data_IF_276559038838
#
_entry.id   IF_276559038838
#
_cell.length_a   1.000
_cell.length_b   1.000
_cell.length_c   1.000
_cell.angle_alpha   90.00
_cell.angle_beta   90.00
_cell.angle_gamma   90.00
#
_symmetry.space_group_name_H-M   'P 1'
#
loop_
_entity.id
_entity.type
_entity.pdbx_description
1 polymer ?
#
# COMPACT_ATOMS: atom_id res chain seq x y z
N UNK A 1 -15.75 -16.32 2.69
CA UNK A 1 -16.37 -14.78 1.81
C UNK A 1 -15.98 -13.69 2.43
N UNK A 2 -15.39 -12.77 1.54
CA UNK A 2 -14.68 -11.53 2.00
C UNK A 2 -15.49 -10.54 2.55
N UNK A 3 -14.99 -10.57 3.59
CA UNK A 3 -15.40 -9.43 4.84
C UNK A 3 -14.58 -7.76 4.19
N UNK A 4 -16.03 -6.61 4.41
CA UNK A 4 -14.93 -5.85 3.74
C UNK A 4 -14.48 -5.12 5.27
N UNK A 5 -13.14 -4.69 5.53
CA UNK A 5 -12.73 -4.02 6.42
C UNK A 5 -12.84 -3.20 7.14
N UNK A 6 -13.14 -3.86 8.59
CA UNK A 6 -14.07 -2.62 9.60
C UNK A 6 -12.76 -1.75 10.04
N UNK A 7 -12.97 -0.81 9.67
CA UNK A 7 -12.29 0.78 9.47
C UNK A 7 -11.31 0.91 10.88
N UNK A 8 -10.78 0.17 11.72
CA UNK A 8 -9.72 0.25 12.32
C UNK A 8 -8.87 1.69 11.98
N UNK A 9 -8.86 2.78 12.97
CA UNK A 9 -8.64 3.97 13.12
C UNK A 9 -6.81 3.94 13.32
N UNK A 10 -6.58 4.13 11.97
CA UNK A 10 -4.88 4.23 11.94
C UNK A 10 -4.44 5.37 13.17
N UNK A 11 -4.05 5.32 13.81
CA UNK A 11 -3.54 6.88 14.30
C UNK A 11 -2.57 7.35 13.62
N UNK A 12 -2.61 8.98 14.10
CA UNK A 12 -1.97 9.69 12.83
C UNK A 12 -0.69 9.51 13.71
N UNK A 13 0.70 9.11 13.65
CA UNK A 13 1.71 9.15 14.08
C UNK A 13 2.20 10.25 13.32
N UNK A 14 3.03 11.37 13.63
CA UNK A 14 3.80 11.85 13.11
C UNK A 14 3.53 12.63 12.02
N UNK A 15 2.22 13.30 11.87
CA UNK A 15 1.69 14.06 10.22
C UNK A 15 1.35 13.04 9.45
N UNK A 16 1.44 11.20 9.69
CA UNK A 16 1.51 10.32 8.57
C UNK A 16 -0.35 10.34 8.03
N UNK A 17 -1.30 11.02 8.31
CA UNK A 17 -2.52 11.02 7.51
C UNK A 17 -3.13 10.74 6.65
N UNK A 18 -1.19 11.16 5.74
CA UNK A 18 -1.53 11.02 4.32
C UNK A 18 -1.16 9.06 3.83
N UNK A 19 -0.72 8.67 4.87
CA UNK A 19 -0.01 7.51 4.74
C UNK A 19 -1.15 6.51 5.12
N UNK A 20 -2.38 6.87 6.02
CA UNK A 20 -3.60 6.60 6.10
C UNK A 20 -4.57 6.30 5.73
N UNK A 21 -5.09 7.84 4.55
CA UNK A 21 -5.58 7.69 3.82
C UNK A 21 -5.26 7.01 2.60
N UNK A 22 -4.07 6.51 2.00
CA UNK A 22 -3.42 6.11 0.51
C UNK A 22 -3.66 4.76 0.93
N UNK A 23 -3.56 4.33 1.98
CA UNK A 23 -3.68 2.70 2.82
C UNK A 23 -5.39 2.53 2.38
N UNK A 24 -6.05 3.01 2.97
CA UNK A 24 -7.00 2.95 3.21
C UNK A 24 -7.91 2.82 1.74
N UNK A 25 -7.54 3.72 0.63
CA UNK A 25 -7.68 3.37 -0.29
C UNK A 25 -7.79 2.48 -0.98
N UNK A 26 -6.39 1.83 -1.26
CA UNK A 26 -5.43 1.01 -1.60
C UNK A 26 -6.77 -0.37 -1.18
N UNK A 27 -6.52 -0.74 0.12
CA UNK A 27 -7.43 -1.69 0.53
C UNK A 27 -8.69 -1.81 0.44
N UNK A 28 -9.29 -0.58 0.43
CA UNK A 28 -10.99 -0.87 -0.35
C UNK A 28 -11.56 -0.85 -1.67
N UNK A 29 -10.44 -1.33 -2.29
CA UNK A 29 -10.14 -2.21 -3.65
C UNK A 29 -10.57 -3.43 -3.46
N UNK A 30 -11.86 -3.98 -3.17
CA UNK A 30 -11.71 -5.90 -2.71
C UNK A 30 -11.52 -6.66 -4.00
N UNK A 31 -11.11 -6.81 -5.28
CA UNK A 31 -10.88 -7.47 -6.49
C UNK A 31 -9.55 -7.08 -6.25
N UNK A 32 -8.79 -6.18 -6.17
CA UNK A 32 -7.06 -5.81 -6.03
C UNK A 32 -6.64 -6.64 -4.86
N UNK A 33 -7.23 -6.26 -3.69
CA UNK A 33 -6.70 -7.26 -2.44
C UNK A 33 -7.27 -8.68 -2.70
N UNK A 34 -8.10 -9.41 -3.03
CA UNK A 34 -8.07 -10.87 -3.18
C UNK A 34 -6.87 -11.40 -4.27
N UNK A 35 -6.33 -10.68 -5.39
CA UNK A 35 -5.53 -11.10 -6.37
C UNK A 35 -4.20 -10.80 -6.17
N UNK A 36 -4.08 -9.71 -4.73
CA UNK A 36 -3.22 -9.50 -4.69
C UNK A 36 -2.82 -10.96 -3.72
N UNK A 37 -3.49 -11.44 -2.28
CA UNK A 37 -3.24 -12.47 -1.64
C UNK A 37 -3.41 -13.60 -2.09
N UNK A 38 -4.39 -13.91 -3.53
CA UNK A 38 -4.18 -14.91 -4.39
C UNK A 38 -2.62 -15.69 -4.61
N UNK A 39 -2.10 -14.43 -5.38
CA UNK A 39 -0.78 -14.29 -6.06
C UNK A 39 0.26 -14.20 -4.89
N UNK A 40 0.18 -14.01 -3.66
CA UNK A 40 1.08 -14.51 -2.55
C UNK A 40 1.21 -16.09 -2.08
N UNK A 41 0.18 -16.86 -2.65
CA UNK A 41 0.30 -18.16 -2.51
C UNK A 41 1.75 -18.85 -3.32
N UNK A 42 2.33 -18.05 -4.09
CA UNK A 42 3.21 -18.79 -5.05
C UNK A 42 4.42 -18.42 -5.03
N UNK A 43 4.52 -17.10 -3.88
CA UNK A 43 5.73 -16.77 -3.66
C UNK A 43 6.65 -17.25 -2.41
N UNK A 44 7.77 -17.87 -3.06
CA UNK A 44 8.10 -18.84 -1.57
C UNK A 44 9.66 -17.60 -1.30
N UNK A 45 9.87 -16.58 -1.72
CA UNK A 45 10.98 -15.55 -1.78
C UNK A 45 10.31 -15.09 -0.33
N UNK A 46 11.24 -13.83 0.42
CA UNK A 46 10.99 -13.01 1.21
C UNK A 46 10.80 -12.03 0.48
N UNK A 47 9.18 -11.49 1.11
CA UNK A 47 8.84 -10.28 0.67
C UNK A 47 9.78 -8.53 0.83
N UNK A 48 9.93 -7.98 -0.07
CA UNK A 48 10.63 -6.18 0.52
C UNK A 48 9.95 -5.99 1.52
N UNK A 49 11.16 -5.23 2.59
CA UNK A 49 10.10 -5.28 4.14
C UNK A 49 9.12 -4.19 3.87
N UNK A 50 9.03 -3.13 2.91
CA UNK A 50 7.53 -2.03 3.04
C UNK A 50 6.41 -2.80 2.40
N UNK A 51 7.15 -3.93 1.46
CA UNK A 51 5.81 -4.54 0.96
C UNK A 51 4.96 -5.46 1.65
N UNK A 52 6.25 -6.29 2.60
CA UNK A 52 5.81 -7.18 3.84
C UNK A 52 4.99 -6.36 4.44
N UNK A 53 5.04 -5.08 5.34
CA UNK A 53 4.20 -4.55 6.23
C UNK A 53 2.97 -3.98 5.38
N UNK A 54 2.75 -3.57 4.35
CA UNK A 54 2.17 -3.11 3.18
C UNK A 54 0.72 -4.66 3.49
N UNK A 55 1.48 -6.13 3.14
CA UNK A 55 0.62 -6.88 2.83
C UNK A 55 -0.21 -7.41 4.64
N UNK A 56 0.66 -7.49 5.87
CA UNK A 56 0.41 -7.72 6.88
C UNK A 56 -0.83 -6.45 7.55
N UNK A 57 -0.68 -5.04 7.10
CA UNK A 57 -1.98 -4.33 7.33
C UNK A 57 -3.15 -4.57 6.94
N UNK A 58 -3.00 -5.20 5.53
CA UNK A 58 -4.16 -5.66 4.65
C UNK A 58 -4.62 -6.67 5.65
N UNK A 59 -4.27 -7.45 5.44
CA UNK A 59 -4.19 -9.04 6.51
C UNK A 59 -4.81 -8.45 8.21
N UNK A 60 -4.24 -7.92 8.69
CA UNK A 60 -4.94 -7.54 9.89
C UNK A 60 -6.07 -6.75 9.87
N UNK A 61 -6.52 -5.58 8.59
CA UNK A 61 -7.77 -5.33 8.82
C UNK A 61 -8.67 -5.89 8.66
N UNK A 62 -8.69 -7.21 8.24
CA UNK A 62 -9.34 -8.48 7.50
C UNK A 62 -10.25 -9.57 9.24
N UNK A 63 -9.52 -9.21 10.22
CA UNK A 63 -9.96 -10.35 11.14
C UNK A 63 -10.23 -9.59 12.17
N UNK A 64 -11.32 -10.57 12.69
CA UNK A 64 -12.34 -9.24 13.46
C UNK A 64 -12.39 -9.47 15.34
N UNK A 65 -11.16 -9.76 15.83
CA UNK A 65 -11.01 -10.19 17.08
C UNK A 65 -10.10 -8.58 17.84
N UNK A 66 -10.93 -8.14 18.75
CA UNK A 66 -11.16 -6.80 18.94
C UNK A 66 -10.21 -6.06 20.07
N UNK A 67 -8.77 -7.20 20.61
CA UNK A 67 -8.19 -6.18 21.54
C UNK A 67 -6.76 -6.52 21.01
N UNK A 68 -5.96 -8.07 20.76
CA UNK A 68 -5.00 -8.13 20.41
C UNK A 68 -4.63 -7.39 19.27
N UNK A 69 -5.61 -7.41 18.21
CA UNK A 69 -5.22 -6.87 16.93
C UNK A 69 -4.98 -5.65 17.17
N UNK A 70 -5.38 -4.88 17.61
CA UNK A 70 -5.41 -3.50 18.11
C UNK A 70 -3.94 -2.69 18.16
N UNK A 71 -3.13 -4.16 18.63
CA UNK A 71 -1.43 -3.45 19.15
C UNK A 71 -0.76 -3.98 17.91
N UNK A 72 -1.06 -5.36 17.32
CA UNK A 72 -0.36 -5.49 16.20
C UNK A 72 -0.49 -4.72 14.98
N UNK A 73 -1.78 -3.99 14.93
CA UNK A 73 -2.05 -2.90 13.91
C UNK A 73 -1.07 -1.50 14.16
N UNK A 74 -1.26 -1.08 15.59
CA UNK A 74 -0.52 -0.48 15.75
C UNK A 74 1.44 -0.21 15.61
N UNK A 75 2.06 -1.79 15.82
CA UNK A 75 3.27 -2.12 15.25
C UNK A 75 3.42 -1.86 13.93
N UNK A 76 2.48 -2.59 12.99
CA UNK A 76 2.69 -2.72 11.60
C UNK A 76 2.51 -1.28 11.08
N UNK A 77 1.96 -0.56 11.46
CA UNK A 77 1.66 0.80 11.21
C UNK A 77 2.52 1.43 11.21
N UNK A 78 3.48 1.31 12.94
CA UNK A 78 4.40 2.04 12.88
C UNK A 78 5.47 1.53 12.09
N UNK A 79 6.36 0.16 12.03
CA UNK A 79 7.06 -0.40 11.07
C UNK A 79 7.07 0.23 9.75
N UNK A 80 5.72 0.43 9.23
CA UNK A 80 5.26 0.78 7.92
C UNK A 80 6.17 2.31 7.82
N UNK A 81 5.65 2.97 8.73
CA UNK A 81 6.35 4.71 8.14
C UNK A 81 7.95 4.93 8.62
N UNK A 82 8.32 3.73 9.68
CA UNK A 82 9.94 3.91 9.87
C UNK A 82 10.68 3.65 8.49
N UNK A 83 10.28 2.77 7.72
CA UNK A 83 10.22 2.30 6.19
C UNK A 83 10.21 3.32 5.04
N UNK A 84 9.69 4.34 5.01
CA UNK A 84 9.01 5.25 4.60
C UNK A 84 10.47 6.00 3.88
N UNK A 85 11.45 5.97 4.19
CA UNK A 85 12.68 6.64 4.10
C UNK A 85 13.11 5.68 2.69
N UNK A 86 12.90 4.31 2.25
CA UNK A 86 12.79 3.56 1.54
C UNK A 86 12.36 4.22 -0.30
N UNK A 87 11.44 4.73 0.20
CA UNK A 87 10.58 5.08 -1.04
C UNK A 87 11.45 6.83 -0.81
N UNK A 88 11.63 7.32 -0.41
CA UNK A 88 11.98 9.05 -0.37
C UNK A 88 12.67 9.14 0.97
N UNK A 89 13.50 9.67 1.18
CA UNK A 89 14.19 10.08 2.19
C UNK A 89 12.96 11.48 2.83
N UNK A 90 12.45 12.10 1.94
CA UNK A 90 11.29 12.91 3.29
C UNK A 90 10.35 12.68 3.45
N UNK A 91 9.73 11.49 3.23
CA UNK A 91 9.12 10.88 3.80
C UNK A 91 8.98 10.40 5.34
N UNK A 92 10.68 10.39 5.69
CA UNK A 92 10.93 9.85 6.83
C UNK A 92 11.09 11.45 7.66
N UNK A 93 10.81 12.30 7.41
CA UNK A 93 11.34 13.37 8.06
C UNK A 93 10.39 13.97 9.06
N UNK A 94 8.84 13.10 9.13
CA UNK A 94 7.57 13.39 10.09
C UNK A 94 7.12 14.88 9.58
N UNK A 95 7.43 15.38 8.44
CA UNK A 95 6.69 15.84 7.79
C UNK A 95 5.10 15.87 7.23
N UNK A 96 4.10 16.23 6.89
CA UNK A 96 2.71 16.26 6.43
C UNK A 96 3.49 16.36 4.49
N UNK A 97 2.87 15.39 4.19
CA UNK A 97 3.03 15.19 2.59
C UNK A 97 1.96 15.03 1.89
N UNK A 98 2.07 14.79 0.45
CA UNK A 98 1.00 15.09 -0.42
C UNK A 98 0.57 13.56 -0.15
N UNK A 99 -1.08 13.06 -0.49
CA UNK A 99 -1.10 11.77 -0.09
C UNK A 99 -1.12 11.00 -1.56
N UNK A 100 -1.47 11.96 -2.70
CA UNK A 100 -1.13 11.36 -4.03
C UNK A 100 0.11 11.02 -4.94
N UNK A 101 1.16 11.70 -4.01
CA UNK A 101 2.90 12.36 -4.99
C UNK A 101 3.15 10.68 -4.04
N UNK A 102 3.06 10.14 -2.22
CA UNK A 102 3.09 9.74 -1.61
C UNK A 102 2.20 8.35 -2.50
N UNK A 103 1.04 8.18 -2.70
CA UNK A 103 0.89 6.89 -3.51
C UNK A 103 1.65 6.44 -4.83
N UNK A 104 1.50 7.29 -5.80
CA UNK A 104 2.50 7.23 -6.96
C UNK A 104 3.79 6.04 -6.40
N UNK A 105 4.55 7.04 -5.82
CA UNK A 105 5.96 6.36 -4.93
C UNK A 105 6.22 5.13 -4.59
N UNK A 106 5.27 5.00 -3.60
CA UNK A 106 5.04 3.69 -3.28
C UNK A 106 4.18 2.23 -4.17
N UNK A 107 3.46 2.85 -4.95
CA UNK A 107 3.06 1.76 -6.09
C UNK A 107 4.06 1.18 -7.28
N UNK A 108 4.99 2.53 -7.22
CA UNK A 108 6.60 2.92 -8.04
C UNK A 108 7.22 1.49 -7.55
N UNK A 109 7.57 1.85 -6.21
CA UNK A 109 8.50 0.90 -5.85
C UNK A 109 8.46 0.09 -5.58
N UNK A 110 7.19 -0.63 -5.35
CA UNK A 110 6.32 -1.89 -5.38
C UNK A 110 6.72 -2.74 -6.28
N UNK A 111 6.04 -1.99 -7.72
CA UNK A 111 6.47 -2.80 -9.03
C UNK A 111 7.48 -2.70 -9.82
N UNK A 112 9.03 -1.84 -8.93
CA UNK A 112 10.09 -2.27 -8.78
C UNK A 112 10.64 -3.49 -8.49
N UNK A 113 10.41 -3.83 -7.11
CA UNK A 113 10.96 -4.63 -6.17
C UNK A 113 10.54 -5.98 -5.69
N UNK A 114 8.83 -5.93 -6.08
CA UNK A 114 7.87 -7.17 -5.66
C UNK A 114 8.75 -8.33 -7.02
N UNK A 115 8.15 -9.69 -6.46
CA UNK A 115 8.42 -10.61 -7.58
C UNK A 115 7.40 -10.31 -8.49
N UNK A 116 7.62 -10.64 -9.58
CA UNK A 116 7.08 -10.49 -10.81
C UNK A 116 5.75 -10.76 -11.13
N UNK A 117 5.32 -11.78 -10.38
CA UNK A 117 3.67 -12.60 -10.23
C UNK A 117 2.70 -11.30 -9.39
N UNK A 118 3.57 -10.51 -8.67
CA UNK A 118 2.99 -9.46 -7.49
C UNK A 118 3.07 -8.57 -8.48
N UNK A 119 3.95 -8.05 -9.32
CA UNK A 119 4.27 -7.23 -9.93
C UNK A 119 3.16 -6.82 -11.09
N UNK A 120 2.59 -7.95 -11.43
CA UNK A 120 1.88 -7.90 -12.57
C UNK A 120 -0.01 -7.35 -12.05
N UNK A 121 0.19 -7.65 -11.21
CA UNK A 121 -1.31 -7.92 -10.44
C UNK A 121 -1.02 -5.73 -10.24
N UNK A 122 0.03 -5.69 -9.92
CA UNK A 122 -0.10 -3.69 -9.88
C UNK A 122 -0.06 -3.45 -11.08
N UNK A 123 0.46 -3.70 -11.79
CA UNK A 123 0.03 -2.92 -13.17
C UNK A 123 -1.14 -3.20 -13.75
N UNK A 124 -1.92 -4.73 -13.51
CA UNK A 124 -3.23 -4.51 -14.09
C UNK A 124 -3.77 -3.74 -13.16
N UNK A 125 -3.75 -3.35 -12.07
CA UNK A 125 -4.95 -2.30 -11.56
C UNK A 125 -4.55 -0.92 -11.66
N UNK A 126 -3.50 -0.54 -11.71
CA UNK A 126 -2.66 0.77 -12.11
C UNK A 126 -2.18 1.55 -12.82
N UNK A 127 -1.70 0.47 -14.09
CA UNK A 127 -1.10 1.18 -15.32
C UNK A 127 -2.42 1.15 -16.14
N UNK A 128 -1.94 2.27 -16.86
CA UNK A 128 -3.33 2.61 -17.74
C UNK A 128 -2.03 3.67 -18.66
N UNK A 129 -2.48 3.35 -20.46
CA UNK A 129 -1.76 3.99 -21.53
C UNK A 129 -2.62 5.50 -21.47
N UNK A 130 -1.69 6.34 -21.99
CA UNK A 130 -3.09 7.78 -23.31
C UNK A 130 -1.77 8.09 -24.23
N UNK A 131 -2.68 8.03 -25.28
CA UNK A 131 -1.99 8.33 -26.67
C UNK A 131 -1.97 10.07 -26.67
N UNK A 132 -0.89 10.46 -26.54
CA UNK A 132 -1.09 11.98 -26.79
C UNK A 132 -0.58 12.48 -28.31
N UNK A 133 -1.25 13.09 -28.94
CA UNK A 133 -1.79 13.41 -30.61
C UNK A 133 -1.47 14.87 -30.57
N UNK A 134 -0.49 15.26 -31.10
CA UNK A 134 -0.25 16.81 -31.06
C UNK A 134 -0.44 17.43 -32.21
N UNK A 135 -1.43 18.09 -32.52
CA UNK A 135 -1.99 18.73 -33.61
C UNK A 135 -1.02 20.48 -34.03
N UNK A 136 -0.29 20.05 -35.05
CA UNK A 136 0.04 21.69 -35.29
C UNK A 136 -1.08 22.48 -36.20
N UNK A 137 -1.38 23.72 -35.69
CA UNK A 137 -2.53 24.14 -36.25
C UNK A 137 -1.20 25.47 -37.18
N UNK A 138 -2.03 25.87 -38.62
CA UNK A 138 -1.16 26.67 -39.58
C UNK A 138 -1.74 28.20 -39.13
#
# INVERSE_FOLDING_TARGET
>A
MWKPAKVHLYRNINNCCYVNSTLRSLYSLEDFCFDLETSLVDVQAPLPILFDFFVKLMRVSEDDDEEELVDDLHWYVFRFIENLHLLDVTFGEGGQQDASEFCVRLLNHFSETVPAVIATVLRTYFEGSILQTLICQK
#
